data_IF_082639867150
#
_entry.id   IF_082639867150
#
_cell.length_a   1.000
_cell.length_b   1.000
_cell.length_c   1.000
_cell.angle_alpha   90.00
_cell.angle_beta   90.00
_cell.angle_gamma   90.00
#
_symmetry.space_group_name_H-M   'P 1'
#
loop_
_entity.id
_entity.type
_entity.pdbx_description
1 polymer ?
#
# COMPACT_ATOMS: atom_id res chain seq x y z
N UNK A 1 -7.43 11.14 -1.20
CA UNK A 1 -7.27 11.76 -2.50
C UNK A 1 -6.94 10.71 -3.58
N UNK A 2 -5.86 9.99 -3.33
CA UNK A 2 -5.42 8.95 -4.26
C UNK A 2 -3.98 8.56 -3.94
N UNK A 3 -3.79 8.14 -2.69
CA UNK A 3 -2.47 7.73 -2.25
C UNK A 3 -2.61 6.64 -1.18
N UNK A 4 -1.69 5.67 -1.22
CA UNK A 4 -1.69 4.58 -0.28
C UNK A 4 -0.34 4.47 0.40
N UNK A 5 -0.10 5.33 1.39
CA UNK A 5 1.15 5.33 2.11
C UNK A 5 1.04 4.40 3.32
N UNK A 6 1.87 3.38 3.31
CA UNK A 6 1.88 2.41 4.40
C UNK A 6 1.98 3.17 5.73
N UNK A 7 1.33 2.62 6.74
CA UNK A 7 1.34 3.23 8.05
C UNK A 7 2.24 2.45 9.01
N UNK A 8 3.14 1.67 8.42
CA UNK A 8 4.07 0.87 9.20
C UNK A 8 5.49 1.36 8.96
N UNK A 9 5.85 1.45 7.68
CA UNK A 9 7.17 1.91 7.31
C UNK A 9 7.05 3.31 6.71
N UNK A 10 5.85 3.62 6.26
CA UNK A 10 5.58 4.93 5.66
C UNK A 10 5.85 4.91 4.16
N UNK A 11 5.78 3.69 3.58
CA UNK A 11 6.01 3.51 2.17
C UNK A 11 5.10 4.43 1.38
N UNK A 12 5.43 4.63 0.11
CA UNK A 12 4.61 5.49 -0.74
C UNK A 12 4.18 4.74 -2.01
N UNK A 13 2.88 4.75 -2.25
CA UNK A 13 2.30 4.08 -3.40
C UNK A 13 1.18 4.93 -3.99
N UNK A 14 0.98 4.82 -5.29
CA UNK A 14 -0.07 5.58 -5.95
C UNK A 14 -1.08 4.62 -6.57
N UNK A 15 -2.36 4.99 -6.46
CA UNK A 15 -3.48 4.24 -6.97
C UNK A 15 -3.62 4.49 -8.47
N UNK A 16 -2.69 3.98 -9.25
CA UNK A 16 -2.73 4.16 -10.69
C UNK A 16 -2.35 2.85 -11.38
N UNK A 17 -2.82 1.76 -10.80
CA UNK A 17 -2.53 0.44 -11.35
C UNK A 17 -3.75 -0.11 -12.10
N UNK A 18 -3.64 -1.38 -12.48
CA UNK A 18 -4.71 -2.03 -13.21
C UNK A 18 -4.97 -3.43 -12.64
N UNK A 19 -3.88 -4.14 -12.41
CA UNK A 19 -3.96 -5.49 -11.86
C UNK A 19 -3.54 -5.47 -10.40
N UNK A 20 -4.52 -5.37 -9.52
CA UNK A 20 -4.27 -5.34 -8.09
C UNK A 20 -4.88 -6.58 -7.44
N UNK A 21 -4.11 -7.66 -7.43
CA UNK A 21 -4.49 -8.94 -6.87
C UNK A 21 -5.09 -8.73 -5.48
N UNK A 22 -5.59 -9.80 -4.88
CA UNK A 22 -6.18 -9.70 -3.56
C UNK A 22 -5.22 -10.28 -2.53
N UNK A 23 -4.02 -9.71 -2.50
CA UNK A 23 -3.01 -10.16 -1.56
C UNK A 23 -1.69 -9.44 -1.86
N UNK A 24 -1.67 -8.15 -1.53
CA UNK A 24 -0.49 -7.34 -1.76
C UNK A 24 0.15 -7.05 -0.39
N UNK A 25 1.45 -7.29 -0.33
CA UNK A 25 2.19 -7.05 0.91
C UNK A 25 3.31 -6.04 0.64
N UNK A 26 3.49 -5.14 1.60
CA UNK A 26 4.52 -4.12 1.48
C UNK A 26 5.83 -4.81 1.10
N UNK A 27 6.53 -4.21 0.14
CA UNK A 27 7.80 -4.67 -0.36
C UNK A 27 8.92 -4.19 0.54
N UNK A 28 8.58 -3.81 1.76
CA UNK A 28 9.57 -3.34 2.71
C UNK A 28 9.36 -4.02 4.06
N UNK A 29 8.31 -3.59 4.73
CA UNK A 29 7.98 -4.15 6.04
C UNK A 29 7.48 -5.58 5.84
N UNK A 30 6.83 -5.79 4.71
CA UNK A 30 6.29 -7.10 4.38
C UNK A 30 4.87 -7.27 4.91
N UNK A 31 4.48 -6.33 5.76
CA UNK A 31 3.14 -6.36 6.34
C UNK A 31 2.10 -6.38 5.21
N UNK A 32 0.90 -6.81 5.57
CA UNK A 32 -0.18 -6.88 4.60
C UNK A 32 -0.60 -5.47 4.19
N UNK A 33 -1.35 -5.41 3.10
CA UNK A 33 -1.83 -4.14 2.59
C UNK A 33 -3.14 -3.77 3.28
N UNK A 34 -3.13 -3.92 4.61
CA UNK A 34 -4.31 -3.61 5.40
C UNK A 34 -4.05 -2.33 6.20
N UNK A 35 -2.80 -2.14 6.56
CA UNK A 35 -2.41 -0.96 7.33
C UNK A 35 -2.29 0.24 6.39
N UNK A 36 -2.51 -0.04 5.11
CA UNK A 36 -2.44 1.01 4.10
C UNK A 36 -3.72 1.85 4.08
N UNK A 37 -3.53 3.15 4.02
CA UNK A 37 -4.67 4.07 3.99
C UNK A 37 -4.21 5.46 3.57
N UNK A 38 -5.12 6.18 2.94
CA UNK A 38 -4.83 7.53 2.48
C UNK A 38 -3.99 8.26 3.54
N UNK A 39 -3.01 9.01 3.05
CA UNK A 39 -2.13 9.75 3.94
C UNK A 39 -1.48 10.91 3.18
#
# INVERSE_FOLDING_TARGET
MDIYVCTVCGYEYDPAFEDLPDDWACPVCGASKDAFEKQ
#
